data_IF_210920621501
#
_entry.id   IF_210920621501
#
_cell.length_a   1.000
_cell.length_b   1.000
_cell.length_c   1.000
_cell.angle_alpha   90.00
_cell.angle_beta   90.00
_cell.angle_gamma   90.00
#
_symmetry.space_group_name_H-M   'P 1'
#
loop_
_entity.id
_entity.type
_entity.pdbx_description
1 polymer ?
#
# COMPACT_ATOMS: atom_id res chain seq x y z
N UNK A 1 -1.61 -17.14 -21.74
CA UNK A 1 -1.46 -16.08 -22.29
C UNK A 1 -2.56 -15.07 -21.98
N UNK A 2 -1.96 -13.88 -21.64
CA UNK A 2 -2.98 -12.86 -21.09
C UNK A 2 -2.93 -11.71 -22.13
N UNK A 3 -4.42 -11.83 -21.96
CA UNK A 3 -4.90 -10.07 -22.85
C UNK A 3 -4.75 -8.77 -22.27
N UNK A 4 -4.76 -8.16 -23.21
CA UNK A 4 -4.32 -6.22 -23.21
C UNK A 4 -6.20 -6.17 -21.79
N UNK A 5 -7.35 -6.59 -22.61
CA UNK A 5 -8.28 -6.19 -21.16
C UNK A 5 -8.27 -7.09 -20.14
N UNK A 6 -7.63 -7.68 -19.82
CA UNK A 6 -7.72 -8.30 -18.53
C UNK A 6 -7.43 -7.93 -17.08
N UNK A 7 -8.44 -7.53 -16.21
CA UNK A 7 -7.76 -7.51 -14.66
C UNK A 7 -6.98 -8.25 -13.88
N UNK A 8 -6.35 -8.05 -13.17
CA UNK A 8 -5.44 -9.07 -12.13
C UNK A 8 -6.44 -10.06 -11.62
N UNK A 9 -7.51 -9.73 -11.14
CA UNK A 9 -8.55 -10.67 -11.10
C UNK A 9 -8.95 -11.81 -11.94
N UNK A 10 -9.01 -11.51 -12.99
CA UNK A 10 -9.06 -12.33 -14.49
C UNK A 10 -7.98 -13.72 -14.28
N UNK A 11 -6.63 -12.56 -14.20
CA UNK A 11 -5.57 -13.77 -14.29
C UNK A 11 -5.45 -14.37 -13.17
N UNK A 12 -5.51 -13.94 -12.09
CA UNK A 12 -5.41 -14.74 -10.44
C UNK A 12 -6.42 -16.14 -10.93
N UNK A 13 -7.61 -15.73 -11.27
CA UNK A 13 -8.74 -16.80 -11.20
C UNK A 13 -7.93 -18.14 -12.35
N UNK A 14 -6.78 -17.79 -13.61
CA UNK A 14 -7.12 -18.02 -14.87
C UNK A 14 -5.66 -19.15 -14.04
N UNK A 15 -4.82 -18.48 -12.72
CA UNK A 15 -3.69 -19.26 -12.19
C UNK A 15 -4.34 -19.60 -11.54
N UNK A 16 -5.41 -20.25 -10.40
CA UNK A 16 -5.78 -20.49 -9.50
C UNK A 16 -5.89 -21.91 -10.17
N UNK A 17 -6.95 -21.82 -11.21
CA UNK A 17 -7.57 -22.82 -11.89
C UNK A 17 -6.51 -24.14 -12.66
N UNK A 18 -5.18 -23.03 -12.87
CA UNK A 18 -4.17 -24.22 -13.51
C UNK A 18 -3.05 -24.85 -12.51
N UNK A 19 -2.75 -24.11 -11.47
CA UNK A 19 -2.00 -24.65 -10.09
C UNK A 19 -2.75 -25.52 -9.54
N UNK A 20 -4.03 -25.33 -9.26
CA UNK A 20 -4.55 -26.35 -8.27
C UNK A 20 -3.95 -26.58 -7.07
N UNK A 21 -3.66 -25.29 -6.37
CA UNK A 21 -3.07 -24.63 -5.15
C UNK A 21 -4.47 -24.13 -4.09
N UNK A 22 -5.69 -24.67 -4.84
CA UNK A 22 -6.87 -24.18 -3.71
C UNK A 22 -7.52 -22.91 -3.55
N UNK A 23 -8.75 -22.59 -3.34
CA UNK A 23 -8.70 -21.29 -2.81
C UNK A 23 -8.77 -20.42 -1.88
N UNK A 24 -7.93 -19.19 -1.76
CA UNK A 24 -7.57 -18.65 -0.70
C UNK A 24 -7.64 -17.12 -1.30
N UNK A 25 -8.39 -16.44 -0.53
CA UNK A 25 -8.70 -14.93 -0.32
C UNK A 25 -7.06 -14.15 -0.78
N UNK A 26 -6.41 -15.11 0.03
CA UNK A 26 -4.71 -14.34 0.03
C UNK A 26 -3.90 -14.65 -0.88
N UNK A 27 -4.48 -15.32 -2.41
CA UNK A 27 -3.68 -15.16 -3.29
C UNK A 27 -3.47 -14.08 -4.50
N UNK A 28 -2.15 -13.65 -5.01
CA UNK A 28 -2.01 -12.53 -5.04
C UNK A 28 -1.27 -12.13 -6.03
N UNK A 29 -0.86 -10.96 -6.68
CA UNK A 29 -0.36 -11.16 -8.15
C UNK A 29 0.88 -10.04 -7.64
N UNK A 30 2.19 -10.35 -7.42
CA UNK A 30 2.83 -9.09 -6.26
C UNK A 30 4.05 -9.00 -8.17
N UNK A 31 4.17 -7.28 -7.77
CA UNK A 31 5.37 -7.26 -8.34
C UNK A 31 6.39 -6.79 -7.96
N UNK A 32 7.95 -6.80 -8.63
CA UNK A 32 8.91 -6.50 -7.74
C UNK A 32 10.05 -5.66 -8.91
N UNK A 33 10.18 -4.39 -8.16
CA UNK A 33 11.18 -3.50 -9.13
C UNK A 33 12.53 -3.76 -8.56
N UNK A 34 12.98 -4.48 -9.57
CA UNK A 34 14.14 -5.19 -9.08
C UNK A 34 15.50 -4.15 -8.86
N UNK A 35 15.98 -3.03 -9.99
CA UNK A 35 16.89 -1.85 -9.94
C UNK A 35 16.24 -1.13 -8.55
N UNK A 36 15.06 -0.95 -8.33
CA UNK A 36 14.65 -0.19 -7.01
C UNK A 36 14.80 -1.04 -4.99
N UNK A 37 14.60 -2.37 -5.52
CA UNK A 37 14.63 -3.54 -4.83
C UNK A 37 13.30 -3.25 -3.74
N UNK A 38 11.99 -3.50 -4.36
CA UNK A 38 10.68 -2.98 -3.87
C UNK A 38 9.84 -3.72 -4.29
N UNK A 39 8.90 -4.17 -3.89
CA UNK A 39 7.30 -4.88 -4.58
C UNK A 39 6.26 -3.81 -3.75
N UNK A 40 5.12 -4.54 -4.68
CA UNK A 40 3.67 -4.34 -4.36
C UNK A 40 2.85 -5.55 -4.71
N UNK A 41 1.53 -5.19 -4.20
CA UNK A 41 0.65 -6.08 -4.36
C UNK A 41 0.03 -5.49 -5.82
N UNK A 42 -0.51 -5.91 -6.46
CA UNK A 42 -1.57 -5.65 -7.16
C UNK A 42 -2.93 -5.49 -6.96
N UNK A 43 -3.40 -4.84 -6.72
CA UNK A 43 -4.94 -4.66 -6.80
C UNK A 43 -5.88 -5.40 -7.68
N UNK A 44 -7.20 -6.04 -7.52
CA UNK A 44 -7.50 -6.86 -8.14
C UNK A 44 -8.23 -6.59 -9.77
N UNK A 45 -8.93 -5.45 -9.13
CA UNK A 45 -9.00 -4.27 -10.29
C UNK A 45 -8.24 -3.89 -11.24
N UNK A 46 -7.22 -4.18 -11.11
CA UNK A 46 -6.22 -2.90 -11.91
C UNK A 46 -6.21 -3.91 -13.58
N UNK A 47 -5.33 -3.28 -14.79
CA UNK A 47 -5.43 -3.71 -15.97
C UNK A 47 -4.02 -4.22 -15.81
N UNK A 48 -3.25 -5.37 -16.02
CA UNK A 48 -2.11 -6.06 -15.87
C UNK A 48 -1.46 -5.70 -17.07
N UNK A 49 -1.90 -5.74 -18.09
CA UNK A 49 -0.96 -5.29 -19.49
C UNK A 49 -0.52 -3.58 -19.30
N UNK A 50 -1.61 -2.48 -18.86
CA UNK A 50 -0.92 -1.30 -19.12
C UNK A 50 0.27 -1.21 -17.83
N UNK A 51 -0.12 -2.06 -16.33
CA UNK A 51 1.19 -1.52 -15.82
C UNK A 51 2.24 -2.04 -15.94
N UNK A 52 2.41 -3.09 -16.54
CA UNK A 52 4.02 -4.38 -17.69
C UNK A 52 4.22 -3.26 -18.29
N UNK A 53 3.23 -2.72 -19.22
CA UNK A 53 3.94 -1.78 -20.02
C UNK A 53 4.63 -0.38 -19.65
N UNK A 54 4.62 -0.23 -18.05
CA UNK A 54 5.66 0.62 -17.55
C UNK A 54 6.92 0.24 -17.55
N UNK A 55 7.15 -1.09 -17.74
CA UNK A 55 8.58 -1.33 -17.63
C UNK A 55 9.47 -1.13 -18.62
N UNK A 56 10.80 -1.36 -18.02
CA UNK A 56 11.54 -1.12 -19.51
C UNK A 56 12.16 -2.61 -20.03
N UNK A 57 12.38 -2.22 -21.19
CA UNK A 57 12.22 -3.52 -22.34
C UNK A 57 13.01 -3.96 -21.91
N UNK A 58 14.90 -3.79 -21.31
CA UNK A 58 15.25 -4.67 -20.21
C UNK A 58 15.04 -4.90 -19.09
N UNK A 59 14.08 -5.05 -18.69
CA UNK A 59 13.39 -4.96 -17.24
C UNK A 59 13.68 -6.45 -16.40
N UNK A 60 14.27 -6.35 -15.28
CA UNK A 60 14.64 -7.59 -14.54
C UNK A 60 13.46 -7.34 -13.70
N UNK A 61 12.31 -7.09 -13.54
CA UNK A 61 11.44 -7.08 -12.87
C UNK A 61 10.79 -8.23 -13.02
N UNK A 62 9.82 -8.92 -11.65
CA UNK A 62 9.00 -10.40 -11.85
C UNK A 62 8.42 -10.04 -11.40
N UNK A 63 7.24 -10.99 -12.22
CA UNK A 63 5.53 -11.11 -11.47
C UNK A 63 5.24 -12.32 -10.86
N UNK A 64 5.40 -12.51 -9.43
CA UNK A 64 5.06 -13.65 -8.45
C UNK A 64 3.73 -13.66 -7.99
N UNK A 65 3.14 -14.80 -7.94
CA UNK A 65 1.69 -15.68 -7.86
C UNK A 65 2.12 -16.71 -6.37
N UNK A 66 1.88 -15.62 -5.52
CA UNK A 66 1.96 -15.66 -4.00
C UNK A 66 0.75 -15.54 -2.93
N UNK A 67 0.60 -16.18 -1.76
CA UNK A 67 -0.19 -15.57 -0.52
C UNK A 67 0.32 -14.23 -0.45
N UNK A 68 -0.56 -13.61 0.03
CA UNK A 68 -0.34 -11.91 0.64
C UNK A 68 -1.27 -11.98 1.63
N UNK A 69 -1.23 -12.02 2.79
CA UNK A 69 -2.27 -12.15 3.99
C UNK A 69 -2.93 -10.02 4.30
N UNK A 70 -1.83 -9.24 3.73
CA UNK A 70 -1.79 -7.92 3.74
C UNK A 70 -2.93 -7.27 3.09
N UNK A 71 -2.87 -7.96 1.85
CA UNK A 71 -3.76 -7.58 0.66
C UNK A 71 -5.43 -6.72 1.45
N UNK A 72 -5.64 -7.60 2.24
CA UNK A 72 -6.91 -7.91 2.46
C UNK A 72 -7.64 -8.05 4.20
N UNK A 73 -6.17 -7.13 5.04
CA UNK A 73 -6.15 -7.46 5.83
C UNK A 73 -6.81 -6.48 6.84
N UNK A 74 -7.25 -5.44 6.29
CA UNK A 74 -8.38 -4.33 6.78
C UNK A 74 -9.80 -5.21 6.14
N UNK A 75 -10.33 -5.50 5.62
CA UNK A 75 -11.55 -6.29 5.69
C UNK A 75 -11.38 -7.51 6.62
N UNK A 76 -10.26 -8.32 6.64
CA UNK A 76 -10.35 -9.39 8.07
C UNK A 76 -10.71 -9.22 9.20
N UNK A 77 -9.96 -7.85 9.73
CA UNK A 77 -9.79 -6.93 10.80
C UNK A 77 -9.90 -5.59 11.23
N UNK A 78 -10.98 -5.25 10.48
CA UNK A 78 -11.54 -3.41 10.14
C UNK A 78 -10.79 -2.41 11.48
N UNK A 79 -11.49 -3.09 12.84
CA UNK A 79 -11.06 -2.57 14.17
C UNK A 79 -9.64 -2.02 14.36
N UNK A 80 -8.73 -3.17 13.56
CA UNK A 80 -6.92 -3.06 13.75
C UNK A 80 -6.10 -1.43 13.04
N UNK A 81 -7.40 -1.09 11.99
CA UNK A 81 -7.02 -0.13 10.92
C UNK A 81 -7.51 1.41 11.03
N UNK A 82 -9.08 1.08 10.98
CA UNK A 82 -9.97 1.61 10.71
C UNK A 82 -10.54 2.62 12.12
N UNK A 83 -10.48 2.04 13.08
CA UNK A 83 -10.53 3.18 14.11
C UNK A 83 -9.39 3.90 14.81
N UNK A 84 -8.87 4.29 14.28
CA UNK A 84 -7.20 4.81 14.48
C UNK A 84 -6.37 4.62 16.34
N UNK A 85 -6.69 3.50 16.74
CA UNK A 85 -5.94 2.91 17.81
C UNK A 85 -4.68 2.01 17.12
N UNK A 86 -3.74 2.55 17.58
CA UNK A 86 -2.34 1.69 18.06
C UNK A 86 -2.36 0.32 18.32
N UNK A 87 -3.64 -0.25 19.43
CA UNK A 87 -3.67 -1.29 20.04
C UNK A 87 -5.00 -2.15 19.11
N UNK A 88 -4.61 -3.40 18.81
CA UNK A 88 -5.47 -4.29 18.03
C UNK A 88 -6.18 -4.76 19.24
N UNK A 89 -7.29 -4.99 18.72
CA UNK A 89 -8.63 -5.32 19.41
C UNK A 89 -9.40 -6.48 18.92
N UNK A 90 -9.95 -7.28 19.86
CA UNK A 90 -11.38 -8.86 18.85
C UNK A 90 -12.14 -7.55 18.66
N UNK A 91 -13.18 -7.91 17.31
CA UNK A 91 -14.41 -7.30 17.36
C UNK A 91 -15.11 -8.26 16.37
N UNK A 92 -16.85 -8.77 17.24
CA UNK A 92 -17.64 -9.85 16.57
C UNK A 92 -17.63 -9.20 15.26
N UNK A 93 -17.93 -10.26 14.13
CA UNK A 93 -17.76 -10.36 12.70
C UNK A 93 -19.54 -9.46 12.22
N UNK A 94 -20.67 -9.16 13.05
CA UNK A 94 -21.78 -7.99 12.93
C UNK A 94 -21.11 -6.86 13.10
N UNK A 95 -20.46 -6.30 13.83
CA UNK A 95 -19.51 -5.26 14.40
C UNK A 95 -18.64 -4.92 12.91
N UNK A 96 -17.88 -5.71 12.46
CA UNK A 96 -16.67 -5.40 11.32
C UNK A 96 -17.70 -4.73 10.45
N UNK A 97 -18.63 -5.68 9.73
CA UNK A 97 -19.92 -5.39 9.12
C UNK A 97 -19.98 -4.07 8.88
N UNK A 98 -20.57 -3.57 10.19
CA UNK A 98 -21.47 -2.21 10.38
C UNK A 98 -19.79 -1.33 10.18
N UNK A 99 -18.60 -1.82 10.45
CA UNK A 99 -17.84 -0.95 10.51
C UNK A 99 -17.21 -0.33 8.87
N UNK A 100 -17.18 -1.99 8.19
CA UNK A 100 -16.68 -1.71 7.18
C UNK A 100 -18.02 -0.73 6.09
N UNK A 101 -19.18 -1.10 6.37
CA UNK A 101 -20.53 -0.22 6.08
C UNK A 101 -20.34 1.20 6.20
N UNK A 102 -19.74 1.55 7.41
CA UNK A 102 -19.67 3.27 7.71
C UNK A 102 -18.82 3.54 7.70
N UNK A 103 -17.58 2.72 7.03
CA UNK A 103 -16.60 3.30 5.90
C UNK A 103 -16.19 3.65 4.62
N UNK A 104 -16.90 2.47 3.82
CA UNK A 104 -16.87 2.07 2.55
C UNK A 104 -18.08 2.51 1.71
N UNK A 105 -19.44 2.41 2.53
CA UNK A 105 -20.85 1.93 2.06
C UNK A 105 -21.81 3.39 2.07
N UNK A 106 -20.73 4.64 2.69
CA UNK A 106 -21.35 6.22 1.47
C UNK A 106 -20.89 6.42 0.42
N UNK A 107 -21.58 7.68 0.24
CA UNK A 107 -21.09 8.20 -1.17
C UNK A 107 -19.53 8.80 -1.28
N UNK A 108 -18.94 8.58 -0.82
CA UNK A 108 -17.54 8.96 0.19
C UNK A 108 -16.64 8.17 1.27
N UNK A 109 -15.44 7.39 1.04
CA UNK A 109 -15.12 6.91 1.90
C UNK A 109 -14.60 8.01 3.18
N UNK A 110 -15.25 6.89 4.57
CA UNK A 110 -14.23 7.57 5.19
C UNK A 110 -13.16 7.13 5.78
N UNK A 111 -12.01 8.14 5.36
CA UNK A 111 -10.44 7.54 5.44
C UNK A 111 -9.63 7.78 7.09
N UNK A 112 -9.93 6.92 7.46
CA UNK A 112 -9.01 6.84 8.87
C UNK A 112 -8.02 7.74 9.32
N UNK A 113 -8.50 9.18 10.23
CA UNK A 113 -7.00 10.02 10.04
C UNK A 113 -5.96 9.41 11.01
N UNK A 114 -5.24 8.73 10.42
CA UNK A 114 -3.73 8.21 10.52
C UNK A 114 -2.39 9.14 10.61
N UNK A 115 -2.07 9.40 11.78
CA UNK A 115 -0.76 10.70 11.98
C UNK A 115 0.16 10.01 12.95
N UNK A 116 1.67 10.58 13.09
CA UNK A 116 2.39 10.08 13.53
C UNK A 116 3.76 10.28 13.04
N UNK A 117 5.10 9.77 13.55
CA UNK A 117 6.27 10.38 13.07
C UNK A 117 7.11 8.82 12.60
N UNK A 118 7.20 9.68 11.03
CA UNK A 118 8.11 9.09 10.26
C UNK A 118 9.10 9.27 9.75
N UNK A 119 10.10 8.34 9.10
CA UNK A 119 11.53 8.46 8.55
C UNK A 119 11.48 8.89 7.43
N UNK A 120 11.86 10.21 6.94
CA UNK A 120 11.93 10.56 5.39
C UNK A 120 13.66 10.37 4.83
N UNK A 121 13.57 9.80 3.71
CA UNK A 121 14.83 9.65 3.25
C UNK A 121 15.23 10.66 2.92
N UNK A 122 16.47 11.09 2.83
CA UNK A 122 16.86 12.29 1.64
C UNK A 122 17.00 12.71 0.50
N UNK A 123 16.57 13.30 -0.44
CA UNK A 123 17.26 13.17 -2.04
C UNK A 123 18.31 12.77 -1.93
N UNK A 124 18.61 11.90 -2.90
CA UNK A 124 20.27 11.46 -3.29
C UNK A 124 21.12 11.17 -2.46
N UNK A 125 20.55 11.37 -0.91
CA UNK A 125 21.31 10.68 0.26
C UNK A 125 21.10 9.12 0.97
N UNK A 126 22.02 8.64 1.86
CA UNK A 126 21.83 7.58 2.49
C UNK A 126 21.49 8.30 4.24
N UNK A 127 20.65 9.17 4.11
CA UNK A 127 20.23 9.91 5.41
C UNK A 127 18.87 10.21 5.71
N UNK A 128 18.63 9.80 6.59
CA UNK A 128 17.16 9.83 7.14
C UNK A 128 16.67 11.09 8.10
N UNK A 129 15.47 11.80 7.78
CA UNK A 129 15.17 12.73 8.98
C UNK A 129 13.76 12.47 9.60
N UNK A 130 13.68 12.46 11.07
CA UNK A 130 11.98 12.21 11.36
C UNK A 130 11.35 13.30 10.94
N UNK A 131 9.99 13.18 10.52
CA UNK A 131 8.77 14.14 10.48
C UNK A 131 7.43 13.63 10.75
N UNK A 132 6.74 14.39 11.53
CA UNK A 132 5.47 14.29 11.60
C UNK A 132 4.75 14.22 10.86
N UNK A 133 3.89 13.16 10.26
CA UNK A 133 3.20 13.05 8.60
C UNK A 133 1.50 12.83 9.39
N UNK A 134 0.47 13.03 8.58
CA UNK A 134 -0.92 12.79 8.96
C UNK A 134 -1.34 12.71 6.99
N UNK A 135 -2.13 11.02 7.33
CA UNK A 135 -3.05 10.82 6.06
C UNK A 135 -4.10 11.38 6.07
N UNK A 136 -5.05 11.63 5.06
CA UNK A 136 -6.38 12.68 4.23
C UNK A 136 -6.42 12.03 3.28
N UNK A 137 -7.26 12.19 2.64
CA UNK A 137 -7.99 11.41 1.85
C UNK A 137 -7.46 11.96 0.44
N UNK A 138 -7.12 13.32 0.56
CA UNK A 138 -6.69 13.70 -0.42
C UNK A 138 -5.25 13.58 -0.94
N UNK A 139 -4.28 13.10 0.54
CA UNK A 139 -2.72 12.28 0.38
C UNK A 139 -2.16 12.69 1.53
N UNK A 140 -0.85 12.75 1.75
CA UNK A 140 -0.46 12.63 2.79
C UNK A 140 0.42 14.30 3.10
N UNK A 141 0.53 14.43 3.97
CA UNK A 141 0.69 16.07 4.77
C UNK A 141 1.79 15.68 6.10
N UNK A 142 2.44 16.63 6.00
CA UNK A 142 3.56 16.66 7.18
C UNK A 142 3.47 18.22 7.70
N UNK A 143 3.74 18.35 9.18
CA UNK A 143 4.03 19.80 9.90
C UNK A 143 5.61 20.10 9.76
N UNK A 144 5.80 21.21 9.47
CA UNK A 144 6.69 22.17 9.11
C UNK A 144 8.19 22.26 10.31
N UNK A 145 8.95 22.49 10.24
CA UNK A 145 9.41 22.25 11.40
C UNK A 145 9.57 23.55 12.51
N UNK A 146 9.10 23.59 13.95
CA UNK A 146 8.95 24.08 14.32
C UNK A 146 7.52 24.82 14.58
N UNK A 147 6.63 24.20 13.60
CA UNK A 147 5.50 24.72 13.64
C UNK A 147 3.73 23.94 14.53
N UNK A 148 3.08 23.68 14.85
CA UNK A 148 2.05 23.69 15.75
C UNK A 148 1.46 22.36 14.97
N UNK A 149 0.62 21.63 15.05
CA UNK A 149 -0.38 20.57 14.81
C UNK A 149 -1.74 21.16 14.42
N UNK A 150 -1.77 21.75 14.20
CA UNK A 150 -2.75 23.06 13.57
C UNK A 150 -2.79 22.57 11.84
N UNK A 151 -4.51 22.54 11.59
CA UNK A 151 -4.86 22.00 9.80
C UNK A 151 -3.82 23.53 9.07
N UNK A 152 -4.10 24.08 9.67
CA UNK A 152 -3.36 25.57 8.76
C UNK A 152 -1.97 25.63 8.49
N UNK A 153 -0.98 24.97 9.15
CA UNK A 153 0.22 24.70 9.47
C UNK A 153 0.69 23.52 8.49
N UNK A 154 -0.46 22.94 8.39
CA UNK A 154 -0.09 21.55 7.40
C UNK A 154 0.61 21.87 5.77
N UNK A 155 1.53 21.21 5.34
CA UNK A 155 2.13 21.42 4.34
C UNK A 155 2.15 19.74 3.49
N UNK A 156 1.56 20.16 1.96
CA UNK A 156 0.85 18.88 1.43
C UNK A 156 2.38 18.09 1.07
N UNK A 157 2.97 16.95 1.59
CA UNK A 157 3.87 15.90 1.20
C UNK A 157 3.82 15.37 -0.24
N UNK A 158 2.35 15.03 -0.55
CA UNK A 158 2.41 13.97 -1.92
C UNK A 158 0.75 13.85 -1.85
N UNK A 159 0.16 14.01 -3.16
CA UNK A 159 -0.80 13.49 -3.30
C UNK A 159 -1.43 12.26 -3.90
N UNK A 160 -2.15 11.56 -3.77
CA UNK A 160 -2.39 9.91 -4.31
C UNK A 160 -3.09 9.38 -5.49
N UNK A 161 -3.48 10.70 -6.20
CA UNK A 161 -3.78 10.59 -7.76
C UNK A 161 -2.67 9.80 -8.35
N UNK A 162 -2.00 9.54 -8.95
CA UNK A 162 -0.66 9.22 -9.47
C UNK A 162 0.22 8.62 -8.52
N UNK A 163 0.33 7.60 -7.47
CA UNK A 163 1.21 6.81 -7.25
C UNK A 163 0.75 5.84 -6.53
N UNK A 164 1.59 4.68 -6.81
CA UNK A 164 1.98 3.41 -6.62
C UNK A 164 2.38 3.73 -4.83
N UNK A 165 1.78 2.95 -3.65
CA UNK A 165 2.54 2.49 -2.94
C UNK A 165 3.19 0.83 -2.56
N UNK A 166 4.57 1.06 -2.47
CA UNK A 166 5.86 0.03 -2.61
C UNK A 166 6.45 -0.69 -0.85
N UNK A 167 6.27 -1.81 -0.92
CA UNK A 167 7.23 -2.09 0.05
C UNK A 167 8.56 -2.31 -0.19
N UNK A 168 9.38 -1.47 0.93
CA UNK A 168 10.86 -1.78 0.48
C UNK A 168 11.71 -3.10 0.85
N UNK A 169 12.28 -3.45 -0.05
CA UNK A 169 13.19 -4.91 0.52
C UNK A 169 14.24 -4.55 0.91
N UNK A 170 14.70 -4.91 2.59
CA UNK A 170 16.33 -4.51 2.79
C UNK A 170 16.53 -3.35 2.94
N UNK A 171 15.68 -2.42 2.79
CA UNK A 171 16.36 -0.90 2.96
C UNK A 171 17.09 -0.02 4.24
N UNK A 172 17.40 -1.26 4.85
CA UNK A 172 18.18 -0.91 6.13
C UNK A 172 19.89 -1.06 5.64
N UNK A 173 20.12 -2.44 4.62
CA UNK A 173 21.10 -2.27 4.21
C UNK A 173 21.46 -1.60 3.07
N UNK A 174 20.86 -1.40 1.85
CA UNK A 174 20.58 -0.63 0.80
C UNK A 174 20.83 1.24 1.04
N UNK A 175 19.90 1.92 1.94
CA UNK A 175 20.13 2.75 1.91
C UNK A 175 19.78 3.41 3.16
N UNK A 176 20.75 2.37 4.55
CA UNK A 176 21.08 3.03 5.75
C UNK A 176 19.20 3.14 6.43
N UNK A 177 18.69 2.54 6.12
CA UNK A 177 16.96 3.03 7.11
C UNK A 177 16.86 2.54 8.50
N UNK A 178 16.38 3.73 9.36
CA UNK A 178 16.82 3.01 10.68
C UNK A 178 16.11 1.53 10.95
N UNK A 179 15.19 0.75 10.21
CA UNK A 179 14.35 -0.28 10.33
C UNK A 179 13.87 -0.79 8.53
N UNK A 180 13.64 -1.88 8.31
CA UNK A 180 13.11 -2.43 7.46
C UNK A 180 11.65 -2.09 6.92
N UNK A 181 11.23 -1.56 7.99
CA UNK A 181 9.94 -1.38 7.54
C UNK A 181 9.69 -0.19 7.03
N UNK A 182 10.09 -0.24 5.19
CA UNK A 182 10.21 0.90 4.82
C UNK A 182 8.75 1.12 3.84
N UNK A 183 7.85 1.61 3.86
CA UNK A 183 7.09 2.59 2.20
C UNK A 183 7.60 2.85 0.93
N UNK A 184 7.40 3.24 0.12
CA UNK A 184 8.20 3.95 -0.86
C UNK A 184 6.44 3.89 -1.81
N UNK A 185 6.30 6.00 -2.05
CA UNK A 185 5.47 5.90 -3.04
C UNK A 185 6.18 6.58 -4.23
N UNK A 186 5.69 5.88 -5.63
CA UNK A 186 6.22 6.11 -6.69
C UNK A 186 5.05 6.41 -7.91
N UNK A 187 5.40 7.60 -8.29
CA UNK A 187 4.51 8.27 -9.71
C UNK A 187 5.52 6.76 -10.90
#
# INVERSE_FOLDING_TARGET
>A
MVDERQTVRQVLDSLLDKSHCGYSPDWSLVETINELQMERVFEDHENLVENLLNWTRDSQNRLMFTERIEKYAVFKNPQNYLLGRKETCEMTERNKEALLEECFGGTSVSVPEMEGVLWLKEDGKKSWKKRYFLLRASGIYYVPKGKAKASRDLVCFLQLDHVNVYFGQDYKSKYKAPTDYCMVLKV
#
